data_IF_609693006940
#
_entry.id   IF_609693006940
#
_cell.length_a   1.000
_cell.length_b   1.000
_cell.length_c   1.000
_cell.angle_alpha   90.00
_cell.angle_beta   90.00
_cell.angle_gamma   90.00
#
_symmetry.space_group_name_H-M   'P 1'
#
loop_
_entity.id
_entity.type
_entity.pdbx_description
1 polymer ?
#
# COMPACT_ATOMS: atom_id res chain seq x y z
N UNK A 1 -4.36 -7.59 2.67
CA UNK A 1 -4.02 -6.58 1.66
C UNK A 1 -3.25 -6.29 0.51
N UNK A 2 -3.39 -5.59 -0.13
CA UNK A 2 -2.65 -5.50 -1.43
C UNK A 2 -1.22 -4.81 -1.97
N UNK A 3 -1.04 -4.84 -0.93
CA UNK A 3 0.53 -3.51 -0.89
C UNK A 3 1.44 -4.26 -1.94
N UNK A 4 1.45 -5.83 -1.33
CA UNK A 4 2.90 -6.46 -1.77
C UNK A 4 2.31 -6.49 -3.33
N UNK A 5 1.27 -6.92 -3.73
CA UNK A 5 1.11 -6.92 -4.99
C UNK A 5 1.37 -5.84 -5.95
N UNK A 6 0.33 -4.57 -5.72
CA UNK A 6 0.41 -3.48 -6.28
C UNK A 6 1.62 -3.03 -6.44
N UNK A 7 2.65 -2.96 -5.17
CA UNK A 7 3.95 -2.73 -5.33
C UNK A 7 4.95 -3.21 -6.55
N UNK A 8 4.67 -4.88 -6.50
CA UNK A 8 5.50 -5.58 -7.41
C UNK A 8 5.26 -5.43 -9.26
N UNK A 9 3.83 -5.06 -9.13
CA UNK A 9 3.11 -4.88 -10.91
C UNK A 9 3.88 -3.84 -10.82
N UNK A 10 4.21 -2.56 -10.29
CA UNK A 10 4.66 -1.30 -10.75
C UNK A 10 6.68 -1.33 -10.54
N UNK A 11 6.76 -2.72 -10.74
CA UNK A 11 8.13 -3.11 -10.55
C UNK A 11 9.01 -1.68 -9.55
N UNK A 12 7.97 -1.58 -8.20
CA UNK A 12 8.72 -0.76 -6.96
C UNK A 12 9.45 -1.35 -6.13
N UNK A 13 10.56 -1.11 -5.32
CA UNK A 13 10.57 -1.55 -4.54
C UNK A 13 10.70 -0.82 -2.96
N UNK A 14 10.80 -1.76 -2.00
CA UNK A 14 10.10 -1.64 -0.34
C UNK A 14 10.98 -0.22 -0.01
N UNK A 15 12.08 -0.11 -0.56
CA UNK A 15 13.19 1.21 -0.03
C UNK A 15 12.30 2.67 -1.22
N UNK A 16 11.92 2.18 -2.20
CA UNK A 16 11.73 3.04 -2.93
C UNK A 16 10.02 4.27 -2.39
N UNK A 17 9.48 2.68 -2.66
CA UNK A 17 8.04 2.68 -1.84
C UNK A 17 8.49 3.71 0.27
N UNK A 18 8.91 2.77 0.56
CA UNK A 18 8.95 3.48 1.95
C UNK A 18 9.92 5.36 1.23
N UNK A 19 10.56 5.75 0.57
CA UNK A 19 11.22 6.80 0.48
C UNK A 19 9.80 7.84 0.25
N UNK A 20 9.45 7.36 -1.07
CA UNK A 20 8.03 8.20 -2.02
C UNK A 20 6.65 8.45 -0.43
N UNK A 21 6.76 7.59 0.33
CA UNK A 21 5.80 7.77 1.43
C UNK A 21 6.57 8.60 2.54
N UNK A 22 7.43 8.90 2.71
CA UNK A 22 8.31 8.99 3.85
C UNK A 22 7.93 8.16 5.18
N UNK A 23 8.29 6.74 5.15
CA UNK A 23 8.09 6.09 5.85
C UNK A 23 9.71 4.62 6.14
N UNK A 24 9.91 3.86 6.85
CA UNK A 24 10.58 2.92 6.81
C UNK A 24 10.65 2.20 6.28
N UNK A 25 11.06 1.27 5.53
CA UNK A 25 11.50 0.21 4.57
C UNK A 25 10.99 -1.29 5.63
N UNK A 26 10.94 -1.01 7.05
CA UNK A 26 10.74 -2.18 8.01
C UNK A 26 9.63 -1.75 8.42
N UNK A 27 8.81 -1.06 8.35
CA UNK A 27 7.11 -0.55 8.00
C UNK A 27 6.59 -0.90 6.90
N UNK A 28 7.34 -0.72 6.21
CA UNK A 28 6.46 -1.16 4.52
C UNK A 28 6.18 -3.01 4.66
N UNK A 29 7.66 -3.32 4.72
CA UNK A 29 7.70 -4.77 5.27
C UNK A 29 6.82 -5.34 5.68
N UNK A 30 6.46 -4.93 7.11
CA UNK A 30 5.39 -5.66 8.47
C UNK A 30 4.10 -5.07 7.78
N UNK A 31 3.85 -4.37 6.91
CA UNK A 31 2.60 -4.35 6.52
C UNK A 31 2.39 -5.31 4.96
N UNK A 32 3.58 -5.26 4.35
CA UNK A 32 2.99 -6.80 3.40
C UNK A 32 3.01 -8.08 4.07
N UNK A 33 3.72 -8.14 5.34
CA UNK A 33 3.70 -9.33 5.42
C UNK A 33 2.39 -9.72 6.70
N UNK A 34 1.62 -8.74 6.77
CA UNK A 34 0.36 -8.54 7.98
C UNK A 34 1.03 -8.41 8.76
N UNK A 35 1.99 -7.91 9.80
CA UNK A 35 2.53 -8.40 11.13
C UNK A 35 2.44 -6.83 11.65
N UNK A 36 1.39 -6.05 10.64
CA UNK A 36 1.03 -4.86 11.33
C UNK A 36 0.01 -3.84 10.34
N UNK A 37 -0.36 -3.23 11.16
CA UNK A 37 -1.77 -2.76 10.12
C UNK A 37 -1.16 -1.06 10.18
N UNK A 38 -1.54 -0.67 8.55
CA UNK A 38 -1.57 0.62 8.40
C UNK A 38 -2.96 1.17 9.24
N UNK A 39 -2.42 2.56 9.85
CA UNK A 39 -3.47 3.09 10.44
C UNK A 39 -4.09 3.97 9.14
N UNK A 40 -5.55 4.88 9.45
CA UNK A 40 -6.22 5.27 8.55
C UNK A 40 -5.22 5.98 7.40
N UNK A 41 -4.75 7.39 7.96
CA UNK A 41 -4.01 8.19 7.23
C UNK A 41 -3.02 7.45 6.13
N UNK A 42 -2.08 6.25 6.72
CA UNK A 42 -1.36 5.58 6.18
C UNK A 42 -2.15 4.77 4.97
N UNK A 43 -3.23 4.06 5.45
CA UNK A 43 -3.84 3.46 4.25
C UNK A 43 -4.60 4.38 3.09
N UNK A 44 -5.09 5.81 3.33
CA UNK A 44 -5.22 6.67 2.52
C UNK A 44 -4.54 6.95 1.58
N UNK A 45 -3.10 7.44 1.94
CA UNK A 45 -1.75 7.91 1.69
C UNK A 45 -1.11 6.51 0.61
N UNK A 46 -1.20 5.27 1.17
CA UNK A 46 -0.68 4.11 0.22
C UNK A 46 -1.75 4.24 -1.19
N UNK A 47 -3.30 3.94 -0.52
CA UNK A 47 -3.79 4.12 -1.91
C UNK A 47 -3.93 5.08 -2.89
N UNK A 48 -3.72 6.15 -2.36
CA UNK A 48 -3.67 7.55 -3.45
C UNK A 48 -2.01 7.14 -3.75
N UNK A 49 -0.98 6.69 -3.65
CA UNK A 49 0.15 6.09 -3.80
C UNK A 49 0.25 5.34 -4.98
N UNK A 50 -0.78 4.37 -4.91
CA UNK A 50 -1.19 3.58 -6.06
C UNK A 50 -2.03 3.75 -6.78
N UNK A 51 -2.75 5.08 -6.79
CA UNK A 51 -4.78 5.53 -7.50
C UNK A 51 -5.46 4.39 -7.28
N UNK A 52 -5.14 3.65 -6.33
CA UNK A 52 -6.68 2.93 -6.45
C UNK A 52 -7.48 3.43 -5.25
N UNK A 53 -9.00 2.45 -4.55
CA UNK A 53 -9.66 3.05 -3.89
C UNK A 53 -9.21 2.20 -2.77
N UNK A 54 -9.16 2.60 -1.32
CA UNK A 54 -9.33 2.21 -0.20
C UNK A 54 -9.36 0.61 0.17
N UNK A 55 -10.85 0.39 -0.03
CA UNK A 55 -11.31 -0.78 -0.72
C UNK A 55 -10.87 -1.94 -1.32
N UNK A 56 -10.31 -1.41 -2.31
CA UNK A 56 -9.40 -2.30 -3.09
C UNK A 56 -7.74 -2.85 -2.45
N UNK A 57 -7.30 -2.00 -2.27
CA UNK A 57 -6.37 -1.71 -1.36
C UNK A 57 -6.43 -2.99 0.21
N UNK A 58 -7.42 -2.96 0.52
CA UNK A 58 -7.68 -3.53 1.61
C UNK A 58 -8.62 -5.14 1.28
N UNK A 59 -8.57 -4.95 0.32
CA UNK A 59 -9.18 -6.18 -0.18
C UNK A 59 -10.44 -6.24 -0.28
N UNK A 60 -11.63 -5.38 -0.07
CA UNK A 60 -13.15 -5.61 0.41
C UNK A 60 -13.69 -4.96 -1.24
N UNK A 61 -12.84 -4.73 -2.35
CA UNK A 61 -13.54 -4.85 -3.46
C UNK A 61 -12.33 -5.50 -4.80
N UNK A 62 -12.95 -5.90 -5.89
CA UNK A 62 -12.07 -6.52 -6.78
C UNK A 62 -11.98 -4.79 -8.10
N UNK A 63 -12.60 -4.37 -7.91
CA UNK A 63 -12.34 -2.98 -8.25
C UNK A 63 -11.46 -1.90 -7.76
N UNK A 64 -10.22 -1.43 -8.20
CA UNK A 64 -9.93 -0.88 -8.15
C UNK A 64 -9.67 0.80 -8.11
N UNK A 65 -11.12 1.05 -9.20
CA UNK A 65 -11.46 2.27 -9.32
C UNK A 65 -11.73 3.13 -7.85
N UNK A 66 -10.89 4.41 -7.82
CA UNK A 66 -11.61 5.49 -6.78
C UNK A 66 -12.89 6.10 -7.17
N UNK A 67 -13.41 5.88 -5.83
CA UNK A 67 -15.03 6.41 -6.10
C UNK A 67 -15.03 7.80 -4.96
#
# INVERSE_FOLDING_TARGET
MRIRQLRKERHITQIKMAMDLNMSQNTISRYERGEREPGISELIAIADYFHVSVDYLIGRTENPAIQ
#
